data_IF_566009951527
#
_entry.id   IF_566009951527
#
_cell.length_a   1.000
_cell.length_b   1.000
_cell.length_c   1.000
_cell.angle_alpha   90.00
_cell.angle_beta   90.00
_cell.angle_gamma   90.00
#
_symmetry.space_group_name_H-M   'P 1'
#
loop_
_entity.id
_entity.type
_entity.pdbx_description
1 polymer ?
#
# COMPACT_ATOMS: atom_id res chain seq x y z
N UNK A 1 -30.27 -11.17 8.62
CA UNK A 1 -28.83 -10.17 8.62
C UNK A 1 -28.14 -10.85 9.35
N UNK A 2 -28.14 -11.47 10.55
CA UNK A 2 -27.45 -12.07 11.49
C UNK A 2 -26.96 -13.49 11.37
N UNK A 3 -27.75 -14.47 10.55
CA UNK A 3 -27.34 -15.60 10.16
C UNK A 3 -26.41 -15.56 8.93
N UNK A 4 -26.28 -14.32 7.88
CA UNK A 4 -25.34 -13.92 7.28
C UNK A 4 -23.97 -13.52 7.60
N UNK A 5 -24.36 -12.65 8.48
CA UNK A 5 -22.94 -12.41 9.21
C UNK A 5 -22.15 -13.48 10.02
N UNK A 6 -23.06 -14.45 11.00
CA UNK A 6 -22.39 -15.21 11.54
C UNK A 6 -21.70 -16.29 10.66
N UNK A 7 -21.90 -16.79 9.58
CA UNK A 7 -21.61 -17.86 8.45
C UNK A 7 -20.35 -17.24 8.27
N UNK A 8 -20.44 -15.38 8.01
CA UNK A 8 -18.96 -14.75 7.65
C UNK A 8 -17.77 -15.07 8.51
N UNK A 9 -18.20 -14.61 9.55
CA UNK A 9 -17.36 -15.12 10.78
C UNK A 9 -16.80 -16.46 11.03
N UNK A 10 -17.66 -17.61 10.57
CA UNK A 10 -17.10 -19.03 10.78
C UNK A 10 -15.98 -18.91 9.47
N UNK A 11 -16.48 -18.31 8.63
CA UNK A 11 -16.18 -18.73 7.14
C UNK A 11 -14.58 -18.19 7.27
N UNK A 12 -14.47 -16.86 7.74
CA UNK A 12 -13.12 -15.70 7.94
C UNK A 12 -12.00 -17.17 8.68
N UNK A 13 -12.40 -17.51 10.04
CA UNK A 13 -11.97 -18.80 10.86
C UNK A 13 -11.37 -19.74 10.27
N UNK A 14 -12.12 -20.39 9.24
CA UNK A 14 -11.87 -21.14 8.61
C UNK A 14 -10.84 -21.05 7.12
N UNK A 15 -10.98 -19.73 6.73
CA UNK A 15 -9.84 -19.23 6.13
C UNK A 15 -8.28 -19.34 6.51
N UNK A 16 -8.34 -18.58 7.59
CA UNK A 16 -7.27 -17.86 7.91
C UNK A 16 -6.76 -19.62 8.76
N UNK A 17 -7.22 -20.73 9.62
CA UNK A 17 -6.87 -21.74 9.51
C UNK A 17 -6.28 -22.38 8.45
N UNK A 18 -6.57 -22.21 7.04
CA UNK A 18 -6.36 -23.12 6.08
C UNK A 18 -5.15 -22.25 5.61
N UNK A 19 -4.91 -20.83 6.02
CA UNK A 19 -3.76 -19.87 5.70
C UNK A 19 -2.72 -20.43 6.48
N UNK A 20 -2.43 -20.24 7.40
CA UNK A 20 -1.48 -21.04 8.14
C UNK A 20 -1.06 -22.26 7.40
N UNK A 21 -1.74 -23.57 7.13
CA UNK A 21 -1.57 -25.12 6.81
C UNK A 21 -1.10 -25.02 5.35
N UNK A 22 -1.40 -23.89 4.56
CA UNK A 22 -1.26 -23.96 2.94
C UNK A 22 0.66 -23.73 3.08
N UNK A 23 1.08 -24.48 2.29
CA UNK A 23 2.20 -24.35 1.64
C UNK A 23 2.55 -23.86 0.66
N UNK A 24 1.58 -23.96 -0.23
CA UNK A 24 1.66 -23.27 -1.68
C UNK A 24 1.38 -21.16 -1.59
N UNK A 25 2.12 -21.21 -2.25
CA UNK A 25 2.25 -19.48 -1.81
C UNK A 25 1.03 -18.96 -2.38
N UNK A 26 0.62 -19.19 -3.77
CA UNK A 26 -0.60 -18.44 -4.31
C UNK A 26 -1.41 -18.99 -4.11
N UNK A 27 -1.76 -20.34 -3.16
CA UNK A 27 -2.77 -20.50 -2.40
C UNK A 27 -3.56 -19.76 -1.38
N UNK A 28 -2.25 -19.85 -0.49
CA UNK A 28 -2.06 -18.56 0.62
C UNK A 28 -2.72 -16.94 0.43
N UNK A 29 -2.06 -16.42 -0.79
CA UNK A 29 -2.37 -15.34 -1.31
C UNK A 29 -3.69 -15.32 -1.70
N UNK A 30 -4.78 -16.02 -2.73
CA UNK A 30 -5.79 -16.17 -2.81
C UNK A 30 -7.05 -15.85 -1.42
N UNK A 31 -6.42 -17.25 -0.91
CA UNK A 31 -7.19 -17.43 0.70
C UNK A 31 -7.47 -16.25 1.75
N UNK A 32 -5.99 -15.60 1.36
CA UNK A 32 -6.03 -14.45 2.58
C UNK A 32 -6.20 -13.07 1.92
N UNK A 33 -6.87 -13.17 0.35
CA UNK A 33 -7.57 -12.02 -0.21
C UNK A 33 -8.78 -12.47 0.14
N UNK A 34 -9.25 -12.81 -0.07
CA UNK A 34 -10.93 -13.94 0.41
C UNK A 34 -11.41 -13.10 1.79
N UNK A 35 -10.29 -13.61 2.69
CA UNK A 35 -10.19 -13.61 4.32
C UNK A 35 -10.43 -11.72 4.47
N UNK A 36 -9.54 -11.11 3.25
CA UNK A 36 -9.54 -9.45 3.84
C UNK A 36 -10.54 -9.53 3.37
N UNK A 37 -11.10 -9.94 1.68
CA UNK A 37 -12.48 -9.32 1.78
C UNK A 37 -13.99 -8.92 2.81
N UNK A 38 -13.89 -10.22 2.90
CA UNK A 38 -14.57 -10.50 3.97
C UNK A 38 -14.76 -10.07 5.40
N UNK A 39 -13.64 -9.75 5.69
CA UNK A 39 -13.54 -8.52 7.12
C UNK A 39 -13.93 -7.17 6.65
N UNK A 40 -13.40 -6.92 5.24
CA UNK A 40 -14.06 -5.64 5.13
C UNK A 40 -15.53 -5.26 4.88
N UNK A 41 -15.90 -5.98 4.56
CA UNK A 41 -17.62 -6.13 4.38
C UNK A 41 -18.04 -6.39 5.82
N UNK A 42 -17.39 -6.96 6.84
CA UNK A 42 -17.84 -7.01 8.14
C UNK A 42 -17.15 -5.58 9.17
N UNK A 43 -16.58 -4.77 8.40
CA UNK A 43 -16.20 -3.10 8.74
C UNK A 43 -14.85 -3.36 9.60
N UNK A 44 -14.40 -4.74 9.68
CA UNK A 44 -12.89 -5.02 10.27
C UNK A 44 -11.59 -4.79 9.74
N UNK A 45 -10.99 -3.37 9.67
CA UNK A 45 -10.71 -3.13 8.54
C UNK A 45 -8.95 -2.96 9.52
N UNK A 46 -8.80 -3.49 10.33
CA UNK A 46 -7.52 -3.57 11.36
C UNK A 46 -7.12 -4.69 11.35
N UNK A 47 -7.78 -5.52 11.47
CA UNK A 47 -7.76 -7.01 10.96
C UNK A 47 -7.09 -7.68 9.58
N UNK A 48 -7.93 -6.83 8.67
CA UNK A 48 -7.48 -6.79 7.64
C UNK A 48 -5.95 -6.13 7.16
N UNK A 49 -5.75 -5.01 7.41
CA UNK A 49 -4.65 -4.90 7.48
C UNK A 49 -3.48 -6.07 7.73
N UNK A 50 -3.76 -6.34 9.19
CA UNK A 50 -2.86 -7.57 9.79
C UNK A 50 -2.79 -8.79 8.68
N UNK A 51 -3.74 -8.88 7.95
CA UNK A 51 -3.64 -9.92 7.25
C UNK A 51 -2.70 -9.76 6.06
N UNK A 52 -3.08 -8.82 5.49
CA UNK A 52 -1.78 -8.28 4.29
C UNK A 52 -0.92 -8.09 4.77
N UNK A 53 -0.16 -7.28 5.82
CA UNK A 53 1.01 -7.26 6.37
C UNK A 53 1.79 -8.36 6.16
N UNK A 54 1.07 -9.67 7.04
CA UNK A 54 1.56 -11.10 6.91
C UNK A 54 1.51 -12.00 5.74
N UNK A 55 1.43 -11.19 4.64
CA UNK A 55 2.10 -11.93 2.79
C UNK A 55 3.38 -12.02 2.67
N UNK A 56 4.60 -11.62 3.55
CA UNK A 56 5.71 -11.79 3.45
C UNK A 56 6.18 -11.00 2.38
N UNK A 57 7.08 -11.04 1.28
CA UNK A 57 7.14 -10.41 0.33
C UNK A 57 6.14 -9.97 -0.83
N UNK A 58 4.99 -10.84 -0.55
CA UNK A 58 3.93 -10.60 -1.44
C UNK A 58 2.79 -9.41 -1.32
N UNK A 59 3.56 -8.69 -0.06
CA UNK A 59 3.28 -7.19 0.29
C UNK A 59 3.90 -6.49 -0.42
N UNK A 60 4.45 -6.42 -1.24
CA UNK A 60 5.67 -5.14 -1.78
C UNK A 60 4.63 -5.30 -3.37
N UNK A 61 3.89 -6.55 -3.82
CA UNK A 61 3.26 -6.30 -5.02
C UNK A 61 2.35 -5.43 -5.23
N UNK A 62 2.25 -4.08 -6.37
CA UNK A 62 1.38 -2.77 -6.66
C UNK A 62 -0.03 -3.11 -5.87
N UNK A 63 -0.46 -4.29 -6.44
CA UNK A 63 -2.10 -4.31 -6.05
C UNK A 63 -2.30 -3.84 -4.65
N UNK A 64 -1.28 -4.99 -3.89
CA UNK A 64 -1.29 -5.16 -2.46
C UNK A 64 -0.98 -3.79 -1.52
N UNK A 65 0.03 -2.92 -1.94
CA UNK A 65 0.68 -1.59 -1.67
C UNK A 65 -0.61 -0.67 -1.67
N UNK A 66 -1.19 -0.88 -2.72
CA UNK A 66 -2.23 -0.14 -3.17
C UNK A 66 -3.56 -0.48 -2.33
N UNK A 67 -3.94 -1.61 -2.19
CA UNK A 67 -5.13 -1.70 -0.97
C UNK A 67 -4.76 -1.15 0.66
N UNK A 68 -3.22 -1.97 0.85
CA UNK A 68 -2.98 -1.06 2.16
C UNK A 68 -3.13 -0.03 2.49
N UNK A 69 -2.31 1.01 1.44
CA UNK A 69 -2.65 2.24 1.88
C UNK A 69 -3.67 2.82 1.91
N UNK A 70 -4.79 2.56 0.90
CA UNK A 70 -6.31 2.81 0.96
C UNK A 70 -6.79 2.48 2.49
N UNK A 71 -6.11 1.41 3.25
CA UNK A 71 -6.70 1.00 4.60
C UNK A 71 -6.30 1.81 5.41
N UNK A 72 -4.55 2.16 5.43
CA UNK A 72 -3.94 2.93 6.64
C UNK A 72 -4.45 4.45 5.91
N UNK A 73 -4.79 4.94 5.01
CA UNK A 73 -6.07 6.14 4.98
C UNK A 73 -7.10 6.66 5.63
N UNK A 74 -7.76 4.85 5.83
CA UNK A 74 -9.05 4.65 5.89
C UNK A 74 -9.13 5.23 7.41
N UNK A 75 -8.36 4.75 8.57
CA UNK A 75 -8.07 4.93 9.73
C UNK A 75 -7.09 6.20 10.50
N UNK A 76 -6.96 7.02 9.44
CA UNK A 76 -5.96 7.88 9.49
C UNK A 76 -4.18 7.92 10.00
N UNK A 77 -4.27 6.51 9.40
CA UNK A 77 -2.66 6.31 9.78
C UNK A 77 -1.66 6.56 8.53
N UNK A 78 -1.38 7.88 8.07
CA UNK A 78 -0.85 8.53 7.16
C UNK A 78 0.76 7.96 7.16
N UNK A 79 1.32 7.64 8.50
CA UNK A 79 2.61 7.27 8.86
C UNK A 79 2.78 5.72 8.16
N UNK A 80 2.05 5.03 8.38
CA UNK A 80 2.25 3.86 8.14
C UNK A 80 1.61 3.84 6.49
N UNK A 81 1.12 4.61 5.94
CA UNK A 81 0.78 4.33 4.91
C UNK A 81 2.00 5.14 4.02
N UNK A 82 3.07 5.64 4.22
CA UNK A 82 4.12 7.00 4.12
C UNK A 82 5.72 5.40 4.50
N UNK A 83 5.90 4.74 5.51
CA UNK A 83 6.35 3.44 5.66
C UNK A 83 6.21 2.84 4.80
N UNK A 84 5.31 2.00 4.46
CA UNK A 84 5.30 1.04 3.83
C UNK A 84 5.73 1.48 2.18
N UNK A 85 5.04 2.78 1.94
CA UNK A 85 5.86 2.76 0.51
C UNK A 85 7.33 3.54 0.49
N UNK A 86 7.96 3.98 1.42
CA UNK A 86 9.56 3.45 1.25
C UNK A 86 9.87 2.49 1.78
N UNK A 87 9.42 1.30 2.50
CA UNK A 87 9.73 0.00 2.68
C UNK A 87 9.15 -0.51 1.38
N UNK A 88 8.40 -0.44 0.73
CA UNK A 88 8.11 -1.10 -1.02
C UNK A 88 9.39 -0.40 -1.64
N UNK A 89 9.81 1.08 -1.82
CA UNK A 89 10.51 1.51 -2.45
C UNK A 89 12.38 1.02 -2.59
N UNK A 90 12.18 0.59 -1.64
CA UNK A 90 13.71 0.21 -1.02
C UNK A 90 13.63 -1.46 -1.40
N UNK A 91 12.67 -1.63 -1.04
CA UNK A 91 12.48 -3.51 -2.10
C UNK A 91 12.98 -3.68 -3.45
N UNK A 92 11.76 -2.41 -4.29
CA UNK A 92 12.05 -2.63 -5.49
C UNK A 92 13.70 -1.86 -6.00
N UNK A 93 14.36 -1.39 -5.24
CA UNK A 93 15.47 -1.10 -5.64
C UNK A 93 16.44 -2.03 -5.48
N UNK A 94 16.74 -2.77 -4.66
CA UNK A 94 17.19 -3.64 -4.23
C UNK A 94 17.06 -4.78 -5.39
N UNK A 95 15.96 -5.20 -6.42
CA UNK A 95 15.41 -6.19 -6.58
C UNK A 95 16.00 -5.70 -8.64
N UNK A 96 16.61 -5.06 -9.03
CA UNK A 96 16.55 -4.58 -10.01
C UNK A 96 15.13 -3.76 -10.60
N UNK A 97 14.01 -3.63 -10.47
CA UNK A 97 13.17 -4.01 -10.97
C UNK A 97 12.43 -2.47 -11.58
N UNK A 98 12.01 -2.80 -12.58
CA UNK A 98 11.52 -1.75 -13.81
C UNK A 98 11.48 -0.33 -13.08
N UNK A 99 12.04 0.82 -13.28
CA UNK A 99 11.61 1.91 -13.21
C UNK A 99 10.04 2.83 -13.21
N UNK A 100 9.33 2.13 -14.11
CA UNK A 100 8.08 2.70 -14.24
C UNK A 100 7.43 2.20 -13.12
N UNK A 101 7.82 1.38 -12.16
CA UNK A 101 6.93 1.07 -10.92
C UNK A 101 7.12 1.95 -9.95
N UNK A 102 8.78 2.16 -9.61
CA UNK A 102 9.23 3.14 -9.17
C UNK A 102 8.71 4.53 -8.99
N UNK A 103 8.71 4.86 -10.51
CA UNK A 103 8.13 6.02 -11.04
C UNK A 103 6.51 6.23 -10.54
N UNK A 104 5.74 5.15 -10.37
CA UNK A 104 4.32 5.33 -9.69
C UNK A 104 4.29 5.23 -8.27
N UNK A 105 5.02 4.67 -7.75
CA UNK A 105 5.40 4.70 -6.26
C UNK A 105 5.55 6.26 -5.66
N UNK A 106 6.88 6.73 -6.08
CA UNK A 106 7.83 8.31 -6.00
C UNK A 106 6.26 9.47 -6.05
N UNK A 107 5.37 9.12 -7.46
CA UNK A 107 4.44 10.05 -7.46
C UNK A 107 2.97 9.74 -6.90
N UNK A 108 2.90 8.59 -6.12
CA UNK A 108 1.61 8.33 -4.94
C UNK A 108 2.27 8.95 -3.48
N UNK A 109 3.58 8.79 -3.49
CA UNK A 109 3.95 9.23 -1.90
C UNK A 109 4.32 10.41 -2.04
N UNK A 110 5.05 11.32 -3.11
CA UNK A 110 4.48 12.53 -2.97
C UNK A 110 3.22 13.55 -3.15
N UNK A 111 1.97 12.67 -3.82
CA UNK A 111 0.60 13.26 -3.31
C UNK A 111 0.54 13.21 -2.63
N UNK A 112 0.73 11.88 -1.88
CA UNK A 112 0.30 11.43 0.07
C UNK A 112 1.20 12.43 0.89
N UNK A 113 2.02 13.06 0.64
CA UNK A 113 2.58 14.25 1.49
C UNK A 113 2.44 15.49 1.27
N UNK A 114 2.48 15.58 -0.44
CA UNK A 114 1.06 17.38 -0.14
C UNK A 114 -0.35 16.95 0.26
N UNK A 115 -0.92 16.22 0.18
CA UNK A 115 -1.81 15.84 0.78
C UNK A 115 -2.28 16.46 2.24
N UNK A 116 -1.11 16.07 3.18
CA UNK A 116 -0.53 16.02 4.73
C UNK A 116 0.12 16.94 4.83
N UNK A 117 0.25 18.30 3.70
CA UNK A 117 1.04 19.16 4.18
C UNK A 117 2.34 19.52 4.66
N UNK A 118 3.23 18.01 4.61
CA UNK A 118 4.20 18.16 4.24
C UNK A 118 4.82 18.57 3.02
N UNK A 119 5.57 19.47 2.57
CA UNK A 119 6.01 19.87 1.26
C UNK A 119 7.49 19.48 1.30
N UNK A 120 8.03 19.36 2.07
CA UNK A 120 9.65 18.85 2.07
C UNK A 120 9.42 17.86 1.71
N UNK A 121 9.24 16.45 2.08
CA UNK A 121 8.92 15.20 2.09
C UNK A 121 8.45 15.13 0.52
N UNK A 122 7.62 16.00 0.49
CA UNK A 122 7.17 16.00 -0.99
C UNK A 122 8.07 15.94 -1.64
N UNK A 123 8.94 17.45 -1.65
CA UNK A 123 9.92 18.07 -2.77
C UNK A 123 11.14 16.79 -3.10
N UNK A 124 11.53 16.30 -1.64
CA UNK A 124 12.82 15.39 -2.12
C UNK A 124 11.82 14.02 -2.91
N UNK A 125 10.74 13.78 -2.97
CA UNK A 125 10.20 12.73 -3.60
C UNK A 125 10.29 12.94 -5.22
N UNK A 126 9.90 14.76 -5.35
CA UNK A 126 9.66 15.05 -6.93
C UNK A 126 11.16 15.14 -7.42
N UNK A 127 11.95 15.50 -6.58
CA UNK A 127 13.39 15.59 -7.14
C UNK A 127 13.69 14.05 -7.77
N UNK A 128 13.50 13.53 -7.10
CA UNK A 128 13.84 11.84 -7.15
C UNK A 128 13.14 11.40 -8.54
N UNK A 129 11.80 11.91 -8.87
CA UNK A 129 11.14 11.77 -10.08
C UNK A 129 11.44 12.46 -10.96
N UNK A 130 12.64 13.75 -10.72
CA UNK A 130 12.83 14.51 -11.61
C UNK A 130 14.00 13.75 -12.29
N UNK A 131 15.52 13.41 -11.36
CA UNK A 131 16.31 12.71 -11.87
C UNK A 131 16.28 11.49 -12.51
N UNK A 132 15.29 10.40 -12.29
CA UNK A 132 14.59 9.89 -13.09
C UNK A 132 14.23 9.78 -14.65
N UNK A 133 12.90 11.46 -14.65
CA UNK A 133 12.65 11.70 -15.45
C UNK A 133 12.53 13.12 -15.61
N UNK A 134 13.87 13.58 -16.37
CA UNK A 134 14.05 15.10 -16.44
C UNK A 134 13.65 16.07 -17.13
N UNK A 135 12.59 15.45 -17.95
CA UNK A 135 11.93 16.07 -19.14
C UNK A 135 10.48 16.64 -18.72
N UNK A 136 10.11 15.67 -17.89
CA UNK A 136 8.98 15.70 -17.45
C UNK A 136 8.55 17.14 -16.26
N UNK A 137 7.60 18.02 -17.42
CA UNK A 137 7.77 19.46 -17.03
C UNK A 137 6.19 19.53 -15.89
N UNK A 138 5.55 18.45 -16.01
CA UNK A 138 4.37 18.46 -14.48
C UNK A 138 5.03 18.24 -13.37
N UNK A 139 6.27 17.31 -13.52
CA UNK A 139 6.72 17.26 -11.95
C UNK A 139 7.88 18.47 -11.51
N UNK A 140 8.16 18.95 -12.69
CA UNK A 140 8.93 20.49 -12.31
C UNK A 140 7.59 21.34 -11.54
N UNK A 141 6.35 21.65 -12.37
CA UNK A 141 5.92 22.81 -11.84
C UNK A 141 5.27 22.45 -10.13
N UNK A 142 5.02 20.89 -9.87
CA UNK A 142 4.81 20.33 -8.33
C UNK A 142 5.67 20.29 -7.79
N UNK A 143 7.26 20.47 -7.94
CA UNK A 143 8.02 20.70 -7.02
C UNK A 143 8.40 22.62 -6.87
N UNK A 144 8.13 23.18 -7.57
CA UNK A 144 8.14 24.60 -7.53
C UNK A 144 7.39 25.01 -6.04
N UNK A 145 6.11 24.40 -6.82
CA UNK A 145 5.07 24.86 -6.01
C UNK A 145 4.95 24.15 -4.42
N UNK A 146 5.76 22.65 -4.30
CA UNK A 146 5.84 22.02 -3.09
C UNK A 146 7.55 23.05 -2.53
N UNK A 147 8.59 23.74 -2.92
CA UNK A 147 9.02 24.59 -2.14
C UNK A 147 9.05 26.15 -2.11
N UNK A 148 7.49 26.58 -2.53
CA UNK A 148 6.78 27.60 -2.34
C UNK A 148 5.93 27.66 -1.21
N UNK A 149 5.69 26.40 -0.71
CA UNK A 149 4.64 26.32 0.27
C UNK A 149 5.84 25.62 2.12
N UNK A 150 6.88 25.72 1.41
CA UNK A 150 7.58 25.74 2.62
C UNK A 150 8.16 26.79 3.82
#
# INVERSE_FOLDING_TARGET
MLWRQNKNSEAIDLLKKFVYQQKNPTAKLNCTLVAVKLLLMQNDTNEAITLLENLGEFKYKLGIVSTLVTLYLNVDNFKAASDLFNDTLSWYSQKEVDNSKITILLKQLAKLHLREQDPKEAAKRLSRLLELNPNNKKFLAQLIIAYTQV
#
